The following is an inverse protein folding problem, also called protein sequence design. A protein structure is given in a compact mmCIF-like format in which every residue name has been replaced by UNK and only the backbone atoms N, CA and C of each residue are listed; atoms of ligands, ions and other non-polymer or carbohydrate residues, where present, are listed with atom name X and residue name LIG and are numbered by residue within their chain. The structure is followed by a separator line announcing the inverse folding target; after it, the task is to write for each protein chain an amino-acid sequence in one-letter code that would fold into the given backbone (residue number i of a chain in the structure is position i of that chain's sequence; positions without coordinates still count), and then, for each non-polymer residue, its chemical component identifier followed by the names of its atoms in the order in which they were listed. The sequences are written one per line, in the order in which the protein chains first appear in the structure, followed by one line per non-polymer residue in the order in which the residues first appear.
data_IF_712085737406
#
_entry.id   IF_712085737406
#
_cell.length_a   1.000
_cell.length_b   1.000
_cell.length_c   1.000
_cell.angle_alpha   90.00
_cell.angle_beta   90.00
_cell.angle_gamma   90.00
#
_symmetry.space_group_name_H-M   'P 1'
#
loop_
_entity.id
_entity.type
_entity.pdbx_description
1 polymer ?
#
# COMPACT_ATOMS: atom_id res chain seq x y z
N UNK A 1 42.53 -16.58 50.02
CA UNK A 1 41.59 -17.41 50.11
C UNK A 1 40.38 -16.86 49.34
N UNK A 2 40.45 -18.06 48.00
CA UNK A 2 39.54 -17.79 47.33
C UNK A 2 38.87 -17.24 45.95
N UNK A 3 39.51 -17.37 45.00
CA UNK A 3 38.67 -17.25 43.66
C UNK A 3 37.81 -16.34 43.21
N UNK A 4 37.89 -15.76 41.73
CA UNK A 4 38.39 -15.94 40.65
C UNK A 4 37.42 -15.51 39.49
N UNK A 5 38.56 -14.31 38.91
CA UNK A 5 37.76 -14.09 36.93
C UNK A 5 36.25 -13.95 36.84
N UNK A 6 35.75 -13.35 36.34
CA UNK A 6 35.53 -12.72 34.38
C UNK A 6 34.89 -11.68 34.60
N UNK A 7 35.72 -11.13 33.07
CA UNK A 7 35.62 -9.69 32.67
C UNK A 7 34.47 -9.33 31.61
N UNK A 8 33.66 -8.26 31.56
CA UNK A 8 33.24 -7.68 30.28
C UNK A 8 33.06 -6.38 30.65
N UNK A 9 33.32 -5.31 30.02
CA UNK A 9 33.18 -4.57 28.82
C UNK A 9 31.74 -4.20 28.57
N UNK A 10 31.43 -2.64 28.57
CA UNK A 10 30.53 -1.94 27.76
C UNK A 10 29.60 -1.06 28.66
N UNK A 11 29.06 -0.80 29.15
CA UNK A 11 27.72 0.13 29.24
C UNK A 11 27.69 2.09 28.76
N UNK A 12 28.34 2.05 27.61
CA UNK A 12 27.81 3.22 27.27
C UNK A 12 25.92 3.57 27.04
N UNK A 13 25.49 4.28 28.13
CA UNK A 13 24.21 4.75 27.73
C UNK A 13 23.72 5.83 26.84
N UNK A 14 23.48 4.90 25.40
CA UNK A 14 22.86 5.88 24.39
C UNK A 14 20.88 5.93 24.19
N UNK A 15 20.47 7.05 24.46
CA UNK A 15 19.53 7.52 24.24
C UNK A 15 18.73 7.03 23.16
N UNK A 16 17.85 6.17 22.55
CA UNK A 16 16.65 5.75 21.59
C UNK A 16 15.73 5.26 21.99
N UNK A 17 14.98 5.72 22.61
CA UNK A 17 13.78 5.34 22.94
C UNK A 17 12.39 5.85 21.96
N UNK A 18 12.69 4.95 20.79
CA UNK A 18 11.68 4.67 19.66
C UNK A 18 10.57 3.77 19.93
N UNK A 19 9.16 4.10 20.62
CA UNK A 19 8.30 3.38 20.59
C UNK A 19 7.76 2.33 20.06
N UNK A 20 8.65 1.36 20.69
CA UNK A 20 7.98 -0.03 19.61
C UNK A 20 6.26 -0.25 20.17
N UNK A 21 5.55 0.03 18.58
CA UNK A 21 4.50 -0.04 18.59
C UNK A 21 4.24 -1.28 18.78
N UNK A 22 3.05 -2.46 18.99
CA UNK A 22 3.22 -4.24 19.04
C UNK A 22 2.74 -5.04 17.60
N UNK A 23 4.11 -5.15 17.69
CA UNK A 23 4.22 -6.59 16.24
C UNK A 23 2.40 -7.00 16.89
N UNK A 24 1.74 -7.46 15.65
CA UNK A 24 0.48 -8.23 15.82
C UNK A 24 1.03 -9.73 16.16
N UNK A 25 0.13 -10.30 17.05
CA UNK A 25 0.97 -11.34 18.15
C UNK A 25 0.27 -12.77 16.84
N UNK A 26 1.34 -13.68 16.75
CA UNK A 26 1.56 -14.45 15.98
C UNK A 26 0.16 -15.57 15.93
N UNK A 27 -1.06 -15.31 16.27
CA UNK A 27 -2.06 -15.54 16.58
C UNK A 27 -3.21 -15.99 15.30
N UNK A 28 -3.32 -14.70 15.00
CA UNK A 28 -4.55 -13.98 13.63
C UNK A 28 -4.52 -13.63 12.70
N UNK A 29 -3.59 -13.86 12.14
CA UNK A 29 -3.15 -13.43 10.73
C UNK A 29 -3.75 -13.95 9.60
N UNK A 30 -4.67 -14.69 9.94
CA UNK A 30 -5.36 -15.92 8.46
C UNK A 30 -7.07 -15.05 7.93
N UNK A 31 -6.91 -14.25 8.58
CA UNK A 31 -8.59 -14.19 7.90
C UNK A 31 -8.63 -13.00 6.81
N UNK A 32 -7.71 -11.48 6.75
CA UNK A 32 -7.94 -10.63 5.56
C UNK A 32 -6.76 -10.47 4.81
N UNK A 33 -6.08 -11.59 4.27
CA UNK A 33 -4.54 -11.87 3.58
C UNK A 33 -4.97 -12.34 2.19
N UNK A 34 -6.27 -12.19 1.54
CA UNK A 34 -6.32 -12.41 0.10
C UNK A 34 -6.45 -11.16 -0.98
N UNK A 35 -5.72 -9.99 -0.79
CA UNK A 35 -6.12 -9.39 -1.46
C UNK A 35 -4.23 -8.69 -2.25
N UNK A 36 -3.94 -8.50 -1.07
CA UNK A 36 -2.43 -8.44 -1.69
C UNK A 36 -1.24 -9.93 -2.30
N UNK A 37 -0.60 -9.93 -3.28
CA UNK A 37 0.30 -11.26 -3.85
C UNK A 37 1.16 -11.26 -2.38
N UNK A 38 1.34 -12.76 -2.20
CA UNK A 38 2.51 -12.97 -1.28
C UNK A 38 3.52 -12.34 -1.91
N UNK A 39 4.51 -11.37 -1.07
CA UNK A 39 5.71 -11.23 -1.27
C UNK A 39 6.62 -12.22 -1.78
N UNK A 40 8.03 -12.08 -2.45
CA UNK A 40 8.60 -13.49 -2.97
C UNK A 40 9.25 -13.48 -1.91
N UNK A 41 8.99 -14.99 -1.53
CA UNK A 41 10.35 -15.54 -0.13
C UNK A 41 11.85 -14.83 -0.33
N UNK A 42 12.08 -14.72 1.21
CA UNK A 42 13.40 -14.39 1.57
C UNK A 42 14.33 -15.70 0.70
N UNK A 43 15.31 -15.27 -0.55
CA UNK A 43 16.09 -16.05 -0.97
C UNK A 43 15.37 -16.00 -2.16
N UNK A 44 14.99 -15.54 -2.90
CA UNK A 44 14.80 -15.04 -4.39
C UNK A 44 16.72 -14.52 -4.77
N UNK A 45 17.41 -15.30 -5.68
CA UNK A 45 18.38 -14.60 -6.34
C UNK A 45 18.89 -13.80 -7.12
N UNK A 46 17.76 -13.77 -7.75
CA UNK A 46 17.29 -12.61 -9.12
C UNK A 46 16.40 -11.61 -9.02
N UNK A 47 16.98 -10.10 -8.43
CA UNK A 47 16.39 -8.78 -8.40
C UNK A 47 17.04 -8.07 -9.09
N UNK A 48 16.67 -7.26 -9.61
CA UNK A 48 17.19 -5.68 -10.69
C UNK A 48 17.99 -4.85 -9.40
N UNK A 49 19.15 -4.65 -10.05
CA UNK A 49 20.02 -3.38 -9.18
C UNK A 49 19.44 -2.11 -9.80
N UNK A 50 18.99 -1.07 -8.60
CA UNK A 50 18.93 0.12 -8.91
C UNK A 50 20.29 1.00 -8.22
N UNK A 51 20.84 1.97 -8.87
CA UNK A 51 21.58 2.90 -8.56
C UNK A 51 21.43 4.22 -8.32
N UNK A 52 20.73 4.42 -9.10
CA UNK A 52 20.07 6.07 -8.84
C UNK A 52 18.90 6.23 -9.33
N UNK A 53 18.46 7.25 -9.42
CA UNK A 53 17.16 8.17 -10.16
C UNK A 53 16.97 7.62 -11.96
N UNK A 54 18.17 8.09 -12.60
CA UNK A 54 18.36 7.92 -14.03
C UNK A 54 17.96 6.15 -14.00
N UNK A 55 18.72 5.40 -12.92
CA UNK A 55 18.48 3.57 -13.26
C UNK A 55 17.09 3.23 -13.13
N UNK A 56 16.47 3.86 -12.20
CA UNK A 56 15.37 3.75 -11.62
C UNK A 56 13.99 3.66 -12.77
N UNK A 57 14.20 4.58 -13.46
CA UNK A 57 13.43 5.16 -14.44
C UNK A 57 14.42 4.30 -15.87
N UNK A 58 14.88 4.07 -16.47
CA UNK A 58 15.76 2.86 -17.19
C UNK A 58 15.07 1.76 -17.19
N UNK A 59 15.22 0.96 -15.65
CA UNK A 59 14.51 -0.13 -15.39
C UNK A 59 12.92 -0.54 -15.53
N UNK A 60 11.89 0.82 -15.44
CA UNK A 60 10.73 1.05 -15.84
C UNK A 60 10.29 0.89 -16.71
N UNK A 61 10.85 2.05 -17.80
CA UNK A 61 11.17 2.14 -19.34
C UNK A 61 11.22 0.83 -19.96
N UNK A 62 12.38 0.07 -20.02
CA UNK A 62 12.47 -1.35 -20.34
C UNK A 62 11.56 -2.24 -20.05
N UNK A 63 10.78 -2.38 -18.89
CA UNK A 63 9.23 -3.01 -18.41
C UNK A 63 8.52 -2.85 -18.70
N UNK A 64 8.34 -1.50 -19.60
CA UNK A 64 7.47 -0.86 -20.58
C UNK A 64 7.05 -1.20 -21.54
N UNK A 65 8.21 -1.89 -22.21
CA UNK A 65 8.54 -2.41 -23.77
C UNK A 65 7.87 -4.04 -23.74
N UNK A 66 7.93 -4.81 -22.43
CA UNK A 66 7.52 -5.96 -21.92
C UNK A 66 6.09 -5.43 -21.38
N UNK A 67 4.57 -6.11 -22.21
CA UNK A 67 3.47 -6.20 -21.33
C UNK A 67 3.70 -7.20 -20.50
N UNK A 68 2.83 -6.78 -19.18
CA UNK A 68 2.81 -7.87 -18.03
C UNK A 68 4.01 -8.12 -17.63
N UNK A 69 4.75 -6.85 -17.15
CA UNK A 69 6.12 -7.01 -17.08
C UNK A 69 6.33 -7.99 -15.46
N UNK A 70 7.41 -8.32 -14.52
CA UNK A 70 7.61 -8.25 -13.66
C UNK A 70 8.86 -8.01 -13.40
N UNK A 71 8.84 -7.12 -12.79
CA UNK A 71 10.66 -6.05 -11.88
C UNK A 71 10.52 -6.11 -10.67
N UNK A 72 11.20 -6.66 -9.96
CA UNK A 72 11.54 -6.96 -8.34
C UNK A 72 13.12 -6.26 -8.96
N UNK A 73 12.80 -5.23 -7.67
CA UNK A 73 14.26 -4.84 -7.33
C UNK A 73 14.70 -5.51 -6.16
N UNK A 74 16.33 -4.64 -6.00
CA UNK A 74 16.83 -5.33 -4.92
C UNK A 74 16.96 -3.90 -3.57
N UNK A 75 17.40 -4.01 -2.55
CA UNK A 75 17.22 -3.36 -2.05
C UNK A 75 18.12 -1.95 -2.35
N UNK A 76 17.84 -0.63 -2.16
CA UNK A 76 18.40 0.45 -2.92
C UNK A 76 18.01 1.79 -1.81
N UNK A 77 18.79 2.55 -1.75
CA UNK A 77 18.15 4.24 -0.97
C UNK A 77 18.63 5.11 -2.40
N UNK A 78 17.33 5.41 -3.04
CA UNK A 78 18.14 6.52 -4.10
C UNK A 78 17.29 8.29 -3.60
N UNK A 79 17.94 9.09 -3.95
CA UNK A 79 17.12 10.74 -3.37
C UNK A 79 17.39 11.06 -4.66
N UNK A 80 15.76 11.74 -5.52
CA UNK A 80 15.48 12.58 -6.27
C UNK A 80 16.14 14.11 -5.94
N UNK A 81 16.60 14.83 -6.80
CA UNK A 81 17.58 16.03 -6.44
C UNK A 81 16.18 16.86 -6.57
N UNK A 82 15.24 16.56 -7.21
CA UNK A 82 14.04 17.50 -7.69
C UNK A 82 13.50 18.05 -8.65
N UNK A 83 14.10 17.41 -9.50
CA UNK A 83 13.88 17.45 -11.37
C UNK A 83 12.62 16.81 -11.60
N UNK A 84 11.54 16.67 -11.95
CA UNK A 84 10.44 16.65 -12.08
C UNK A 84 10.05 15.56 -13.69
N UNK A 85 11.26 14.10 -13.08
CA UNK A 85 11.15 13.03 -13.93
C UNK A 85 10.78 11.68 -13.33
N UNK A 86 9.32 12.23 -13.05
CA UNK A 86 8.98 10.72 -12.75
C UNK A 86 9.31 9.19 -13.10
N UNK A 87 9.12 8.27 -12.48
CA UNK A 87 9.45 7.21 -13.45
C UNK A 87 7.82 6.38 -13.70
N UNK A 88 7.35 6.83 -15.12
CA UNK A 88 5.94 6.04 -15.52
C UNK A 88 5.99 5.03 -15.81
N UNK A 89 4.99 4.60 -15.55
CA UNK A 89 4.48 3.01 -15.64
C UNK A 89 3.26 3.40 -17.11
N UNK A 90 3.35 2.94 -17.84
CA UNK A 90 2.59 2.81 -18.99
C UNK A 90 1.67 1.60 -19.69
N UNK A 91 2.34 0.74 -18.85
CA UNK A 91 2.07 -0.70 -19.23
C UNK A 91 2.06 -2.00 -18.28
N UNK A 92 1.13 -2.58 -18.41
CA UNK A 92 1.02 -3.19 -16.94
C UNK A 92 2.02 -4.19 -16.27
N UNK A 93 2.46 -3.96 -15.30
CA UNK A 93 3.34 -4.88 -14.69
C UNK A 93 3.09 -4.67 -13.29
N UNK A 94 4.19 -5.93 -12.46
CA UNK A 94 4.51 -6.06 -11.50
C UNK A 94 5.66 -5.08 -10.55
N UNK A 95 5.77 -4.44 -9.63
CA UNK A 95 7.19 -3.65 -9.69
C UNK A 95 7.11 -3.96 -7.67
N UNK A 96 7.95 -4.44 -7.63
CA UNK A 96 7.92 -4.70 -5.74
C UNK A 96 9.50 -4.99 -5.60
N UNK A 97 9.68 -4.87 -4.49
CA UNK A 97 10.70 -4.77 -3.87
C UNK A 97 10.97 -6.14 -3.02
N UNK A 98 12.29 -6.64 -3.29
CA UNK A 98 12.42 -8.12 -2.65
C UNK A 98 12.93 -8.40 -1.91
N UNK A 99 12.88 -7.09 -0.89
CA UNK A 99 12.98 -7.02 0.84
C UNK A 99 12.30 -5.83 1.42
N UNK A 100 10.54 -6.36 1.85
CA UNK A 100 9.84 -5.09 2.01
C UNK A 100 10.64 -4.30 2.77
N UNK A 101 10.35 -2.75 2.31
CA UNK A 101 10.52 -1.55 3.03
C UNK A 101 12.14 -1.00 2.78
N UNK A 102 12.86 -2.25 1.88
CA UNK A 102 14.55 -1.60 2.03
C UNK A 102 14.67 -1.10 0.60
N UNK A 103 13.62 -0.79 -0.38
CA UNK A 103 13.34 -0.35 -1.71
C UNK A 103 13.05 1.48 -1.04
N UNK A 104 13.84 1.95 -1.13
CA UNK A 104 13.58 3.73 -0.38
C UNK A 104 13.82 4.67 -1.94
N UNK A 105 12.61 5.56 -2.08
CA UNK A 105 12.75 6.03 -2.62
C UNK A 105 12.56 7.95 -1.86
N UNK A 106 13.45 8.28 -1.84
CA UNK A 106 13.72 9.29 -1.10
C UNK A 106 13.20 11.01 -2.33
N UNK A 107 13.60 12.24 -1.64
CA UNK A 107 13.61 13.40 -2.49
C UNK A 107 12.35 14.07 -3.16
N UNK A 108 12.34 15.21 -3.78
CA UNK A 108 11.37 15.87 -4.40
C UNK A 108 10.73 15.48 -5.71
N UNK A 109 9.52 15.88 -5.99
CA UNK A 109 9.09 15.37 -7.27
C UNK A 109 8.03 14.70 -7.09
N UNK A 110 6.85 14.37 -8.10
CA UNK A 110 6.73 12.94 -7.96
C UNK A 110 6.84 11.74 -8.30
N UNK A 111 7.12 10.47 -7.56
CA UNK A 111 8.24 9.80 -7.67
C UNK A 111 7.92 8.34 -8.99
N UNK A 112 6.67 8.06 -8.86
CA UNK A 112 6.01 7.43 -9.61
C UNK A 112 4.65 7.55 -10.31
N UNK A 113 4.67 8.20 -11.57
CA UNK A 113 3.67 8.20 -12.30
C UNK A 113 2.57 7.25 -12.94
N UNK A 114 1.52 6.55 -13.23
CA UNK A 114 0.78 5.17 -13.67
C UNK A 114 -0.11 6.19 -14.80
N UNK A 115 -0.02 5.68 -15.88
CA UNK A 115 -1.54 5.94 -16.87
C UNK A 115 -0.92 4.63 -18.03
N UNK A 116 -1.56 5.19 -18.72
CA UNK A 116 -2.42 3.99 -19.88
C UNK A 116 -4.12 3.61 -19.77
N UNK A 117 -4.51 3.52 -20.65
CA UNK A 117 -6.55 3.25 -20.96
C UNK A 117 -6.34 1.71 -20.68
N UNK A 118 -5.41 1.19 -20.29
CA UNK A 118 -5.84 -0.57 -19.61
C UNK A 118 -4.77 -0.88 -19.31
N UNK A 119 -3.61 -0.21 -17.95
CA UNK A 119 -2.53 -0.08 -17.50
C UNK A 119 -2.84 -0.69 -16.07
N UNK A 120 -2.64 -1.96 -15.92
CA UNK A 120 -2.99 -2.75 -14.47
C UNK A 120 -1.24 -2.71 -13.88
N UNK A 121 -1.59 -2.26 -12.41
CA UNK A 121 -0.14 -2.40 -11.69
C UNK A 121 -0.38 -2.65 -10.43
N UNK A 122 0.90 -3.41 -9.85
CA UNK A 122 1.09 -4.52 -8.60
C UNK A 122 2.33 -3.35 -8.18
N UNK A 123 2.01 -2.37 -7.14
CA UNK A 123 3.14 -1.84 -6.55
C UNK A 123 3.57 -2.40 -5.08
N UNK A 124 4.26 -2.88 -4.36
CA UNK A 124 4.53 -3.94 -3.42
C UNK A 124 6.15 -3.52 -2.56
N UNK A 125 5.76 -3.25 -1.45
CA UNK A 125 6.84 -2.95 -0.38
C UNK A 125 8.13 -2.04 -0.42
N UNK A 126 7.35 -0.73 -1.16
CA UNK A 126 8.25 0.45 -1.37
C UNK A 126 8.35 1.05 -0.72
N UNK A 127 9.34 1.96 0.01
CA UNK A 127 9.37 3.33 0.86
C UNK A 127 9.33 4.52 -0.14
N UNK A 128 8.33 5.53 -0.20
CA UNK A 128 8.12 6.53 -0.65
C UNK A 128 8.27 7.39 0.15
N UNK A 129 9.47 8.55 0.71
CA UNK A 129 9.50 9.60 0.98
C UNK A 129 10.00 10.98 0.57
N UNK A 130 9.57 12.05 1.19
CA UNK A 130 10.42 13.32 1.06
C UNK A 130 9.54 13.72 -0.23
N UNK A 131 8.77 13.22 -0.84
CA UNK A 131 7.75 13.67 -2.10
C UNK A 131 7.74 15.55 -2.11
N UNK A 132 7.90 16.07 -3.19
CA UNK A 132 7.19 17.56 -3.18
C UNK A 132 6.00 17.51 -3.39
N UNK A 133 5.66 16.57 -4.51
CA UNK A 133 4.23 16.31 -5.42
C UNK A 133 4.07 15.18 -4.84
N UNK A 134 3.04 15.19 -5.33
CA UNK A 134 2.24 13.08 -5.11
C UNK A 134 3.07 12.49 -4.86
N UNK A 135 3.58 11.38 -4.26
CA UNK A 135 4.81 10.69 -4.49
C UNK A 135 4.25 9.61 -5.39
N UNK A 136 3.49 8.98 -5.31
CA UNK A 136 2.65 8.34 -7.03
C UNK A 136 0.96 9.17 -7.42
N UNK A 137 1.31 9.03 -8.86
CA UNK A 137 0.19 9.91 -9.10
C UNK A 137 -0.70 8.46 -10.67
N UNK A 138 -1.42 8.29 -9.99
CA UNK A 138 -2.90 7.62 -10.88
C UNK A 138 -3.31 8.32 -11.51
N UNK A 139 -3.48 8.80 -13.08
CA UNK A 139 -3.86 8.86 -14.16
C UNK A 139 -4.84 8.13 -14.67
N UNK A 140 -5.85 8.54 -15.39
CA UNK A 140 -7.05 8.11 -16.01
C UNK A 140 -6.50 6.92 -16.78
N UNK A 141 -7.08 5.58 -15.91
CA UNK A 141 -6.90 4.26 -16.40
C UNK A 141 -7.78 3.59 -17.05
N UNK A 142 -9.34 3.57 -17.20
CA UNK A 142 -10.26 3.44 -17.47
C UNK A 142 -10.61 1.86 -17.12
N UNK A 143 -9.80 1.13 -17.87
CA UNK A 143 -10.11 -0.22 -17.64
C UNK A 143 -8.55 -1.65 -16.91
N UNK A 144 -8.21 -0.62 -16.31
CA UNK A 144 -7.05 -1.07 -15.59
C UNK A 144 -7.20 -0.50 -14.35
N UNK A 145 -6.68 -1.60 -13.02
CA UNK A 145 -6.64 -1.41 -11.39
C UNK A 145 -5.30 -1.53 -11.03
N UNK A 146 -4.98 -0.85 -9.83
CA UNK A 146 -3.72 -0.54 -9.46
C UNK A 146 -4.14 -0.92 -7.98
N UNK A 147 -2.71 -1.77 -7.33
CA UNK A 147 -2.73 -2.15 -6.63
C UNK A 147 -1.41 -1.97 -5.41
N UNK A 148 -1.72 -1.21 -4.64
CA UNK A 148 -0.39 -0.43 -3.98
C UNK A 148 -0.99 -1.13 -2.46
N UNK A 149 0.41 -1.70 -2.16
CA UNK A 149 0.60 -3.32 -1.04
C UNK A 149 1.96 -2.76 -0.16
N UNK A 150 1.82 -2.80 1.31
CA UNK A 150 2.96 -3.22 1.53
C UNK A 150 3.82 -1.93 1.83
N UNK A 151 3.37 -0.72 1.27
CA UNK A 151 4.33 0.46 0.83
C UNK A 151 4.20 1.61 1.90
N UNK A 152 5.48 2.04 2.47
CA UNK A 152 4.77 3.41 3.08
C UNK A 152 5.49 4.86 2.61
N UNK A 153 4.33 5.13 2.86
CA UNK A 153 4.18 6.50 2.21
C UNK A 153 4.46 7.86 3.52
N UNK A 154 6.28 8.78 3.78
CA UNK A 154 6.63 8.69 4.81
C UNK A 154 6.83 10.58 4.64
N UNK A 155 7.13 11.19 5.47
CA UNK A 155 6.88 12.66 5.42
C UNK A 155 7.14 13.50 3.84
N UNK A 156 6.44 13.18 2.95
CA UNK A 156 5.94 13.59 1.88
C UNK A 156 5.18 15.02 1.75
N UNK A 157 5.26 15.91 1.08
CA UNK A 157 5.47 17.56 1.81
C UNK A 157 4.75 18.42 0.34
N UNK A 158 3.83 18.34 0.22
CA UNK A 158 2.90 18.99 -1.00
C UNK A 158 2.63 20.33 -0.89
N UNK A 159 3.51 21.63 -1.48
CA UNK A 159 2.58 22.78 -0.82
C UNK A 159 1.31 23.42 -1.86
N UNK A 160 2.01 23.07 -2.96
CA UNK A 160 0.59 23.71 -4.05
C UNK A 160 0.26 23.07 -4.86
N UNK A 161 -0.32 22.04 -4.14
CA UNK A 161 -1.09 20.37 -5.19
C UNK A 161 -1.36 19.42 -4.14
N UNK A 162 -3.12 19.52 -4.41
CA UNK A 162 -3.64 17.90 -3.56
C UNK A 162 -2.89 16.63 -3.63
N UNK A 163 -3.09 15.98 -2.13
CA UNK A 163 -2.41 14.76 -2.11
C UNK A 163 -1.43 14.51 -1.98
N UNK A 164 -1.03 14.53 -0.64
CA UNK A 164 0.30 14.54 -0.55
C UNK A 164 1.28 13.18 -0.58
N UNK A 165 0.65 11.79 -0.67
CA UNK A 165 1.44 10.77 -1.06
C UNK A 165 0.68 10.12 -2.42
N UNK A 166 -0.56 9.94 -2.28
CA UNK A 166 -1.25 9.25 -3.63
C UNK A 166 -2.22 10.04 -3.74
N UNK A 167 -2.51 10.66 -5.10
CA UNK A 167 -2.80 11.29 -6.17
C UNK A 167 -3.99 10.51 -7.12
N UNK A 168 -5.05 10.17 -7.13
CA UNK A 168 -5.72 9.25 -8.32
C UNK A 168 -6.80 10.67 -9.19
N UNK A 169 -7.00 10.35 -10.46
CA UNK A 169 -7.50 11.60 -11.46
C UNK A 169 -8.78 10.49 -11.49
N UNK A 170 -9.58 11.62 -12.36
CA UNK A 170 -10.97 10.61 -12.40
C UNK A 170 -10.36 9.62 -13.75
N UNK A 171 -12.04 8.36 -13.51
CA UNK A 171 -11.77 6.95 -14.42
C UNK A 171 -10.51 6.17 -14.00
N UNK A 172 -10.00 6.67 -13.19
CA UNK A 172 -8.44 5.48 -12.02
C UNK A 172 -9.25 4.61 -11.16
N UNK A 173 -9.28 3.38 -10.96
CA UNK A 173 -9.26 2.25 -9.82
C UNK A 173 -8.34 1.71 -9.18
N UNK A 174 -8.47 2.14 -7.92
CA UNK A 174 -6.92 1.65 -6.83
C UNK A 174 -7.51 1.17 -5.81
N UNK A 175 -6.37 0.20 -5.21
CA UNK A 175 -6.88 -0.46 -3.88
C UNK A 175 -5.60 -0.59 -3.29
N UNK A 176 -5.47 -0.10 -2.40
CA UNK A 176 -4.60 0.54 -1.13
C UNK A 176 -4.91 -0.53 -0.16
N UNK A 177 -3.60 -1.27 -0.02
CA UNK A 177 -3.62 -2.91 1.29
C UNK A 177 -2.44 -2.26 1.88
N UNK A 178 -2.52 -3.25 3.56
CA UNK A 178 -1.24 -2.94 4.29
C UNK A 178 -0.43 -1.85 4.01
N UNK A 179 -0.71 -0.40 3.83
CA UNK A 179 0.41 0.76 3.94
C UNK A 179 0.12 1.44 5.01
N UNK A 180 1.51 2.04 5.09
CA UNK A 180 1.80 2.97 6.19
C UNK A 180 1.79 4.93 5.53
N UNK A 181 1.03 5.55 6.20
CA UNK A 181 1.22 6.80 5.62
C UNK A 181 1.13 7.80 6.98
N UNK A 182 2.58 8.53 7.07
CA UNK A 182 2.94 9.01 7.99
C UNK A 182 3.24 10.08 7.62
N UNK A 183 3.50 11.08 8.77
CA UNK A 183 3.62 12.30 9.20
C UNK A 183 3.61 13.54 7.54
N UNK A 184 2.59 12.86 6.42
CA UNK A 184 2.48 13.41 5.23
C UNK A 184 1.81 14.77 5.22
N UNK A 185 1.98 15.79 4.58
CA UNK A 185 1.46 17.32 4.33
C UNK A 185 1.05 17.60 2.71
N UNK A 186 -0.04 18.02 3.00
CA UNK A 186 -0.91 18.66 1.35
C UNK A 186 -2.22 19.72 1.91
N UNK A 187 -2.51 20.09 0.69
CA UNK A 187 -3.51 21.26 0.77
C UNK A 187 -4.94 20.63 1.19
N UNK A 188 -5.04 19.70 0.53
CA UNK A 188 -6.21 18.54 1.16
C UNK A 188 -5.73 17.20 0.67
N UNK A 189 -6.57 16.06 1.64
CA UNK A 189 -6.05 14.94 1.71
C UNK A 189 -4.65 14.75 1.59
N UNK A 190 -4.00 15.20 2.94
CA UNK A 190 -2.87 15.24 2.60
C UNK A 190 -1.39 14.01 2.76
N UNK A 191 -2.84 12.60 2.98
CA UNK A 191 -2.01 11.54 2.71
C UNK A 191 -2.47 10.84 1.26
N UNK A 192 -3.89 11.31 1.09
CA UNK A 192 -4.01 10.23 -0.32
C UNK A 192 -5.50 11.56 -0.51
N UNK A 193 -5.42 11.94 -2.18
CA UNK A 193 -6.42 12.83 -2.84
C UNK A 193 -7.40 11.99 -3.84
N UNK A 194 -8.15 11.36 -3.67
CA UNK A 194 -8.99 10.44 -5.03
C UNK A 194 -10.10 11.19 -5.45
N UNK A 195 -10.19 11.19 -7.11
CA UNK A 195 -11.25 11.72 -7.80
C UNK A 195 -11.64 10.12 -8.69
N UNK A 196 -10.56 9.44 -7.89
CA UNK A 196 -11.67 8.04 -9.29
C UNK A 196 -12.33 7.03 -8.18
N UNK A 197 -12.48 5.63 -8.38
CA UNK A 197 -12.21 4.69 -7.48
C UNK A 197 -11.31 4.09 -6.76
N UNK A 198 -11.50 3.80 -5.10
CA UNK A 198 -10.74 3.96 -4.39
C UNK A 198 -11.21 2.73 -3.29
N UNK A 199 -10.58 1.46 -3.12
CA UNK A 199 -10.61 0.46 -1.72
C UNK A 199 -9.46 0.95 -0.56
N UNK A 200 -9.66 1.22 0.54
CA UNK A 200 -8.39 1.11 1.14
C UNK A 200 -8.56 0.18 3.00
N UNK A 201 -7.76 -0.74 2.32
CA UNK A 201 -7.63 -1.63 3.68
C UNK A 201 -6.78 -1.71 4.78
N UNK A 202 -6.52 -2.35 5.52
CA UNK A 202 -5.58 -2.65 6.47
C UNK A 202 -4.53 -1.49 6.82
N UNK A 203 -4.63 -0.20 6.27
CA UNK A 203 -3.68 0.95 6.40
C UNK A 203 -4.39 1.73 7.30
N UNK A 204 -2.80 2.64 7.96
CA UNK A 204 -2.31 3.06 9.01
C UNK A 204 -2.23 4.58 8.49
N UNK A 205 -3.08 5.31 9.01
CA UNK A 205 -2.58 6.89 8.37
C UNK A 205 -2.75 7.45 10.17
N UNK A 206 -0.90 8.21 9.95
CA UNK A 206 -0.57 9.11 11.52
C UNK A 206 0.13 9.75 11.10
N UNK A 207 -0.54 10.92 12.24
CA UNK A 207 0.62 12.37 12.36
C UNK A 207 -0.20 12.91 10.86
N UNK A 208 -0.42 12.51 10.06
CA UNK A 208 -0.51 13.21 8.49
C UNK A 208 -1.90 14.60 8.98
N UNK A 209 -1.13 15.79 8.60
CA UNK A 209 -1.40 17.21 8.13
C UNK A 209 -1.98 17.51 6.99
N UNK A 210 -3.39 18.12 6.91
CA UNK A 210 -3.95 18.81 5.33
C UNK A 210 -4.10 20.45 6.25
N UNK A 211 -3.60 21.51 5.58
CA UNK A 211 -4.25 22.80 5.64
C UNK A 211 -5.84 23.35 5.51
N UNK A 212 -6.25 22.26 4.54
CA UNK A 212 -7.73 22.43 4.40
C UNK A 212 -8.53 21.15 4.75
N UNK A 213 -9.26 20.07 4.03
CA UNK A 213 -10.06 19.34 4.00
C UNK A 213 -9.38 17.72 4.04
N UNK A 214 -9.60 16.76 5.03
CA UNK A 214 -9.50 15.71 4.49
C UNK A 214 -7.76 15.26 5.32
N UNK A 215 -8.00 15.45 6.66
CA UNK A 215 -6.48 15.39 7.55
C UNK A 215 -5.54 14.30 6.97
N UNK A 216 -6.14 13.19 6.68
CA UNK A 216 -5.42 11.82 6.11
C UNK A 216 -5.90 12.11 4.56
N UNK A 217 -7.13 12.02 4.21
CA UNK A 217 -7.92 11.32 3.20
C UNK A 217 -9.27 12.45 2.58
N UNK A 218 -8.88 12.88 1.46
CA UNK A 218 -10.23 13.63 0.45
C UNK A 218 -10.50 12.99 -0.69
N UNK A 219 -11.66 12.46 -0.64
CA UNK A 219 -12.42 12.23 -1.65
C UNK A 219 -13.01 13.15 -2.27
N UNK A 220 -13.12 13.56 -3.50
CA UNK A 220 -13.90 14.41 -4.49
C UNK A 220 -15.14 14.11 -4.81
N UNK A 221 -15.61 15.30 -5.89
CA UNK A 221 -16.68 15.23 -6.40
C UNK A 221 -16.91 13.72 -6.99
N UNK A 222 -15.84 13.60 -7.73
CA UNK A 222 -16.23 12.73 -9.06
C UNK A 222 -15.43 11.10 -7.69
N UNK A 223 -15.06 11.42 -6.94
CA UNK A 223 -13.81 10.06 -6.13
C UNK A 223 -15.58 8.98 -5.35
N UNK A 224 -15.29 7.95 -5.30
CA UNK A 224 -15.91 7.09 -4.72
C UNK A 224 -14.68 6.24 -4.10
N UNK A 225 -14.80 5.95 -2.52
CA UNK A 225 -13.73 5.65 -1.60
C UNK A 225 -14.75 4.89 -0.59
N UNK A 226 -14.01 3.25 -0.38
CA UNK A 226 -14.77 2.45 0.82
C UNK A 226 -13.27 2.23 1.69
N UNK A 227 -13.65 2.20 2.95
CA UNK A 227 -12.43 2.10 4.26
C UNK A 227 -12.61 0.95 4.77
N UNK A 228 -12.05 -0.21 5.01
CA UNK A 228 -12.25 -1.16 5.85
C UNK A 228 -10.81 -1.40 6.75
N UNK A 229 -10.67 -1.82 8.24
CA UNK A 229 -10.18 -1.97 8.93
C UNK A 229 -8.96 -0.73 8.74
N UNK A 230 -9.03 0.36 9.12
CA UNK A 230 -8.50 1.55 8.60
C UNK A 230 -8.03 2.04 9.97
N UNK A 231 -6.38 2.29 10.39
CA UNK A 231 -6.11 3.17 11.91
C UNK A 231 -5.78 4.44 11.35
N UNK A 232 -6.73 5.09 11.58
CA UNK A 232 -6.53 6.96 11.73
C UNK A 232 -6.37 7.69 13.43
N UNK A 233 -4.81 7.86 13.34
CA UNK A 233 -4.36 8.42 14.44
C UNK A 233 -3.56 9.84 14.20
N UNK A 234 -3.95 10.71 15.42
CA UNK A 234 -2.68 11.97 15.49
C UNK A 234 -2.95 12.46 14.23
N UNK A 235 -4.01 12.54 13.33
CA UNK A 235 -4.46 13.31 11.95
C UNK A 235 -4.38 15.32 11.85
N UNK A 236 -4.32 15.74 11.39
CA UNK A 236 -4.88 17.17 11.20
C UNK A 236 -5.69 17.38 10.16
N UNK A 237 -6.86 18.32 10.23
CA UNK A 237 -7.53 18.76 8.99
C UNK A 237 -7.46 20.60 10.02
N UNK A 238 -7.26 21.55 9.35
CA UNK A 238 -7.89 23.00 9.50
C UNK A 238 -9.00 22.88 8.96
N UNK A 239 -9.14 22.03 8.12
CA UNK A 239 -11.14 22.60 7.73
C UNK A 239 -11.95 20.90 7.16
N UNK A 240 -12.55 20.84 8.20
CA UNK A 240 -13.08 19.40 8.11
C UNK A 240 -12.56 18.02 9.45
N UNK A 241 -12.64 16.95 8.65
CA UNK A 241 -12.26 16.10 9.37
C UNK A 241 -10.76 14.82 8.79
N UNK A 242 -10.54 14.06 9.66
CA UNK A 242 -9.01 13.09 8.68
C UNK A 242 -9.65 12.80 7.53
N UNK A 243 -11.11 12.33 7.25
CA UNK A 243 -11.78 11.90 5.87
C UNK A 243 -12.75 13.19 5.57
N UNK A 244 -12.44 13.54 4.96
CA UNK A 244 -13.23 14.49 4.08
C UNK A 244 -14.23 14.02 2.56
N UNK A 245 -15.27 14.50 2.17
CA UNK A 245 -15.73 13.76 0.89
C UNK A 245 -16.35 14.93 0.50
N UNK A 246 -17.15 14.72 -0.77
CA UNK A 246 -17.89 15.54 -1.59
C UNK A 246 -19.42 14.90 -2.11
N UNK A 247 -20.25 15.63 -1.52
CA UNK A 247 -21.41 15.63 -2.34
C UNK A 247 -22.11 13.93 -1.80
N UNK A 248 -21.85 13.51 -0.64
CA UNK A 248 -22.18 11.97 -0.11
C UNK A 248 -23.69 12.17 0.38
N UNK A 249 -24.70 11.52 -0.27
CA UNK A 249 -26.05 11.11 0.30
C UNK A 249 -26.33 9.38 0.38
N UNK A 250 -25.78 9.19 1.95
CA UNK A 250 -26.23 8.46 2.72
C UNK A 250 -24.97 7.69 2.84
N UNK A 251 -24.64 6.69 4.57
CA UNK A 251 -23.51 6.40 4.68
C UNK A 251 -22.62 5.27 3.64
N UNK A 252 -23.32 4.19 3.23
CA UNK A 252 -22.79 3.12 3.21
C UNK A 252 -22.16 2.36 2.21
N UNK A 253 -21.07 3.04 1.36
CA UNK A 253 -20.25 2.72 0.75
C UNK A 253 -18.25 3.39 1.30
N UNK A 254 -18.61 4.31 2.13
CA UNK A 254 -17.45 5.26 2.80
C UNK A 254 -16.86 4.17 3.66
N UNK A 255 -17.60 3.95 4.44
CA UNK A 255 -16.97 2.74 5.73
C UNK A 255 -18.06 0.94 5.78
N UNK A 256 -16.63 0.35 5.95
CA UNK A 256 -17.39 -0.74 5.70
C UNK A 256 -17.08 -1.62 7.49
N UNK A 257 -16.78 -0.68 8.11
CA UNK A 257 -16.36 -1.41 9.29
C UNK A 257 -15.44 -1.71 9.98
N UNK A 258 -14.44 -2.14 10.86
CA UNK A 258 -13.27 -1.86 11.56
C UNK A 258 -12.31 -0.97 11.90
N UNK A 259 -13.24 0.35 10.90
CA UNK A 259 -12.23 1.45 11.28
C UNK A 259 -12.44 2.27 12.87
N UNK A 260 -10.76 2.11 12.59
CA UNK A 260 -10.24 2.93 14.33
C UNK A 260 -9.11 4.24 14.12
N UNK A 261 -9.98 5.45 14.95
CA UNK A 261 -10.34 6.62 15.05
C UNK A 261 -9.52 7.49 16.27
N UNK A 262 -8.30 7.80 16.67
CA UNK A 262 -8.05 8.62 17.75
C UNK A 262 -7.18 9.70 17.62
N UNK A 263 -7.31 10.49 18.90
CA UNK A 263 -6.66 11.64 18.93
C UNK A 263 -6.73 12.53 17.13
N UNK A 264 -7.01 12.24 16.47
CA UNK A 264 -7.30 13.27 15.23
C UNK A 264 -7.98 14.83 15.26
N UNK A 265 -7.41 15.26 14.71
CA UNK A 265 -7.81 17.38 15.39
C UNK A 265 -7.93 17.52 14.10
N UNK A 266 -9.89 18.24 14.28
CA UNK A 266 -10.87 18.55 12.86
C UNK A 266 -11.58 19.15 13.77
N UNK A 267 -12.59 19.57 12.76
CA UNK A 267 -14.31 20.50 13.07
C UNK A 267 -14.88 18.83 13.30
N UNK A 268 -14.42 18.03 12.85
CA UNK A 268 -15.11 16.56 13.23
C UNK A 268 -14.62 15.59 13.08
N UNK A 269 -14.15 16.08 14.84
CA UNK A 269 -13.40 14.88 15.61
C UNK A 269 -13.57 13.17 15.55
N UNK A 270 -14.92 13.00 14.92
CA UNK A 270 -15.98 11.58 14.69
C UNK A 270 -15.27 11.21 13.20
N UNK A 271 -14.34 12.03 12.43
CA UNK A 271 -13.60 11.04 11.59
C UNK A 271 -13.83 11.64 10.19
N UNK A 272 -15.16 11.58 9.72
CA UNK A 272 -15.77 11.89 8.77
C UNK A 272 -16.74 13.19 8.20
N UNK A 273 -16.10 14.03 7.76
CA UNK A 273 -16.79 15.45 6.97
C UNK A 273 -17.48 14.99 5.39
N UNK A 274 -18.75 15.27 5.50
CA UNK A 274 -18.97 16.16 4.07
C UNK A 274 -19.04 17.61 3.53
N UNK A 275 -17.99 17.78 2.72
CA UNK A 275 -18.04 19.49 2.94
C UNK A 275 -19.08 19.71 2.04
N UNK A 276 -19.77 19.43 1.12
CA UNK A 276 -20.68 19.71 0.25
C UNK A 276 -22.14 20.00 1.49
N UNK A 277 -22.57 18.73 2.18
CA UNK A 277 -23.67 19.24 3.30
C UNK A 277 -23.26 19.75 4.35
N UNK A 278 -21.95 20.09 4.74
CA UNK A 278 -21.09 20.41 5.89
C UNK A 278 -21.43 19.56 6.97
N UNK A 279 -22.02 18.30 7.22
CA UNK A 279 -22.50 17.29 7.72
C UNK A 279 -20.91 16.52 8.60
N UNK A 280 -20.87 16.07 9.85
CA UNK A 280 -19.94 15.14 10.31
C UNK A 280 -20.62 13.75 10.38
N UNK A 281 -20.01 12.85 10.30
CA UNK A 281 -20.37 11.09 10.61
C UNK A 281 -18.84 11.00 11.18
N UNK A 282 -19.54 9.86 12.30
CA UNK A 282 -18.90 8.55 12.75
C UNK A 282 -18.93 7.75 11.63
N UNK A 283 -17.23 7.31 11.86
CA UNK A 283 -17.10 5.39 11.45
C UNK A 283 -17.93 4.56 12.31
N UNK A 284 -18.55 3.66 12.07
CA UNK A 284 -19.74 2.84 12.49
C UNK A 284 -18.48 1.97 13.45
N UNK A 285 -19.46 1.41 14.29
CA UNK A 285 -18.98 -0.13 15.04
C UNK A 285 -18.80 -0.88 14.15
N UNK A 286 -18.38 -2.39 13.63
CA UNK A 286 -18.58 -3.51 13.04
C UNK A 286 -19.95 -4.06 13.13
N UNK A 287 -20.77 -3.99 12.82
CA UNK A 287 -22.71 -4.41 12.99
C UNK A 287 -22.06 -6.00 13.41
N UNK A 288 -22.15 -6.29 14.24
CA UNK A 288 -22.34 -7.82 14.56
C UNK A 288 -23.38 -8.84 14.01
N UNK A 289 -24.42 -8.56 13.63
CA UNK A 289 -25.48 -8.79 12.61
C UNK A 289 -25.62 -8.74 11.65
N UNK A 290 -24.46 -7.99 10.13
CA UNK A 290 -24.15 -8.50 9.51
C UNK A 290 -22.33 -8.18 9.25
N UNK A 291 -22.19 -9.13 9.78
CA UNK A 291 -20.78 -9.69 9.30
C UNK A 291 -20.80 -9.20 7.83
N UNK A 292 -19.32 -8.69 6.93
CA UNK A 292 -19.75 -8.53 5.47
C UNK A 292 -20.30 -10.03 4.94
N UNK A 293 -21.52 -10.29 4.64
CA UNK A 293 -21.79 -11.01 4.09
C UNK A 293 -21.48 -11.41 2.44
N UNK A 294 -19.82 -11.25 2.78
CA UNK A 294 -19.37 -12.36 1.37
C UNK A 294 -19.38 -13.73 2.24
N UNK A 295 -20.60 -14.42 1.85
CA UNK A 295 -20.62 -16.16 1.90
C UNK A 295 -19.81 -16.84 1.28
N UNK A 296 -18.41 -16.20 1.35
CA UNK A 296 -17.00 -16.91 1.07
C UNK A 296 -16.07 -17.03 1.78
N UNK A 297 -16.61 -17.86 3.20
CA UNK A 297 -15.50 -18.00 4.13
C UNK A 297 -15.23 -19.27 3.64
N UNK A 298 -16.16 -20.39 3.87
CA UNK A 298 -15.42 -21.79 4.49
C UNK A 298 -15.23 -22.41 3.03
N UNK A 299 -15.87 -21.96 1.83
CA UNK A 299 -15.54 -22.49 0.67
C UNK A 299 -13.68 -22.09 0.18
N UNK A 300 -13.82 -20.44 0.64
CA UNK A 300 -12.30 -20.07 0.50
C UNK A 300 -11.10 -20.23 1.25
N UNK A 301 -11.42 -20.73 2.47
CA UNK A 301 -10.70 -21.03 3.52
C UNK A 301 -10.44 -22.53 3.13
N UNK A 302 -11.22 -23.16 2.23
CA UNK A 302 -11.05 -24.46 1.50
C UNK A 302 -9.75 -24.14 0.20
N UNK A 303 -10.59 -23.48 -0.59
CA UNK A 303 -9.62 -22.81 -1.63
C UNK A 303 -8.28 -22.54 -1.35
N UNK A 304 -7.88 -21.88 -0.16
CA UNK A 304 -6.58 -21.33 -0.22
C UNK A 304 -5.43 -22.03 0.74
N UNK A 305 -6.66 -23.19 1.16
CA UNK A 305 -5.95 -24.61 1.90
C UNK A 305 -5.58 -25.68 1.20
N UNK A 306 -6.65 -25.89 -0.65
CA UNK A 306 -6.01 -26.70 -1.18
C UNK A 306 -5.01 -26.43 -2.57
N UNK A 307 -4.13 -27.80 -2.95
CA UNK A 307 -3.11 -27.59 -3.93
C UNK A 307 -3.57 -27.29 -5.57
N UNK A 308 -5.04 -27.77 -5.06
CA UNK A 308 -5.82 -27.67 -6.40
C UNK A 308 -6.28 -26.54 -7.49
N UNK A 309 -5.74 -26.22 -8.27
CA UNK A 309 -5.15 -24.84 -8.81
C UNK A 309 -7.01 -24.52 -9.48
N UNK A 310 -7.27 -25.70 -10.18
CA UNK A 310 -8.52 -25.18 -10.82
C UNK A 310 -9.76 -24.97 -10.03
N UNK A 311 -10.31 -25.11 -8.65
CA UNK A 311 -10.90 -25.10 -7.84
C UNK A 311 -10.75 -23.47 -7.06
N UNK A 312 -9.05 -22.90 -7.47
CA UNK A 312 -9.04 -21.87 -6.67
C UNK A 312 -9.12 -20.67 -8.03
N UNK A 313 -8.99 -21.14 -9.26
CA UNK A 313 -9.05 -20.33 -10.21
C UNK A 313 -10.64 -19.95 -10.85
N UNK A 314 -11.73 -21.16 -10.55
CA UNK A 314 -13.19 -20.92 -10.70
C UNK A 314 -13.93 -19.77 -9.77
N UNK A 315 -12.93 -20.03 -8.28
CA UNK A 315 -13.75 -19.30 -7.53
C UNK A 315 -12.88 -17.79 -7.53
N UNK A 316 -11.75 -17.80 -8.51
CA UNK A 316 -11.20 -16.00 -9.01
C UNK A 316 -11.70 -15.53 -9.50
N UNK A 317 -12.30 -16.29 -10.67
CA UNK A 317 -13.46 -15.54 -11.68
C UNK A 317 -14.61 -15.32 -10.89
N UNK A 318 -15.00 -15.48 -9.91
CA UNK A 318 -16.22 -15.41 -9.65
C UNK A 318 -16.41 -14.10 -8.76
N UNK A 319 -15.56 -13.16 -8.63
CA UNK A 319 -15.64 -11.94 -7.56
C UNK A 319 -15.67 -10.76 -8.29
N UNK A 320 -16.54 -10.05 -7.99
CA UNK A 320 -17.01 -8.78 -8.77
C UNK A 320 -15.85 -7.50 -8.50
N UNK A 321 -14.32 -8.02 -8.17
CA UNK A 321 -13.58 -6.74 -8.13
C UNK A 321 -12.69 -6.70 -8.44
N UNK A 322 -12.65 -7.36 -9.84
CA UNK A 322 -11.74 -8.03 -10.61
C UNK A 322 -12.23 -7.45 -12.07
N UNK A 323 -12.34 -6.49 -12.58
CA UNK A 323 -12.98 -6.05 -14.32
C UNK A 323 -12.94 -7.52 -15.46
N UNK A 324 -13.10 -7.45 -16.43
CA UNK A 324 -13.13 -8.58 -17.56
C UNK A 324 -12.05 -9.53 -17.11
N UNK A 325 -12.70 -11.13 -17.63
CA UNK A 325 -11.72 -12.20 -17.69
C UNK A 325 -9.94 -11.81 -18.22
N UNK A 326 -10.07 -11.04 -18.42
CA UNK A 326 -7.99 -9.95 -18.43
C UNK A 326 -7.90 -10.28 -17.28
N UNK A 327 -8.10 -9.65 -16.05
CA UNK A 327 -7.52 -9.29 -15.22
C UNK A 327 -7.48 -10.57 -14.17
N UNK A 328 -8.41 -11.36 -14.53
CA UNK A 328 -8.67 -12.42 -13.28
C UNK A 328 -7.20 -13.55 -14.03
N UNK A 329 -6.89 -13.43 -15.25
CA UNK A 329 -6.27 -14.52 -16.56
C UNK A 329 -4.66 -13.80 -15.96
N UNK A 330 -4.72 -12.63 -16.09
CA UNK A 330 -3.24 -12.15 -15.32
C UNK A 330 -2.32 -12.70 -14.36
N UNK A 331 -3.51 -12.59 -13.28
CA UNK A 331 -3.25 -12.62 -11.55
C UNK A 331 -2.84 -13.98 -11.62
N UNK A 332 -3.50 -15.07 -12.79
CA UNK A 332 -2.91 -16.15 -12.50
C UNK A 332 -1.64 -16.21 -13.32
N UNK A 333 -1.22 -15.99 -14.19
CA UNK A 333 0.33 -16.06 -14.23
C UNK A 333 1.25 -15.31 -13.49
N UNK A 334 0.67 -14.27 -12.52
CA UNK A 334 1.87 -13.89 -12.05
C UNK A 334 1.95 -14.82 -10.73
N UNK A 335 1.10 -16.14 -9.87
CA UNK A 335 0.56 -16.74 -8.67
C UNK A 335 1.44 -18.19 -10.04
N UNK A 336 1.71 -18.03 -11.17
CA UNK A 336 2.11 -19.29 -12.01
C UNK A 336 3.27 -19.05 -11.98
N UNK A 337 4.20 -17.91 -12.38
CA UNK A 337 5.39 -17.65 -12.13
C UNK A 337 5.98 -17.51 -10.95
N UNK A 338 5.65 -17.13 -9.64
CA UNK A 338 5.38 -17.31 -8.56
C UNK A 338 5.91 -18.97 -7.84
N UNK A 339 4.75 -19.65 -8.17
CA UNK A 339 5.18 -20.95 -8.00
C UNK A 339 6.33 -22.02 -9.33
N UNK A 340 7.11 -21.54 -10.00
CA UNK A 340 7.80 -21.66 -10.94
C UNK A 340 9.10 -21.79 -9.89
N UNK A 341 9.04 -20.76 -9.32
CA UNK A 341 10.79 -20.29 -8.24
C UNK A 341 10.40 -20.58 -7.31
N UNK A 342 10.95 -22.39 -7.27
CA UNK A 342 10.94 -23.41 -6.11
C UNK A 342 12.07 -22.64 -5.49
N UNK A 343 11.86 -22.55 -3.91
CA UNK A 343 12.56 -22.47 -3.13
C UNK A 343 14.14 -23.28 -3.51
N UNK A 344 15.11 -23.30 -3.96
CA UNK A 344 15.75 -23.92 -3.78
C UNK A 344 16.28 -24.48 -2.71
N UNK A 345 15.98 -25.98 -2.07
CA UNK A 345 16.16 -26.76 -0.70
C UNK A 345 17.94 -26.23 -0.63
N UNK A 346 18.10 -25.51 0.44
CA UNK A 346 19.66 -25.29 0.89
C UNK A 346 19.87 -26.67 2.01
N UNK A 347 19.01 -28.37 1.09
CA UNK A 347 19.75 -29.24 2.32
C UNK A 347 19.63 -29.99 0.42
N UNK A 348 20.40 -30.94 0.07
CA UNK A 348 21.78 -31.45 0.50
C UNK A 348 23.22 -31.11 -0.22
N UNK A 349 23.98 -30.64 0.44
CA UNK A 349 25.14 -30.42 0.25
C UNK A 349 26.33 -30.65 1.27
N UNK A 350 26.33 -31.58 1.97
CA UNK A 350 27.28 -31.85 2.92
C UNK A 350 28.28 -32.48 2.26
N UNK A 351 29.12 -32.15 1.62
CA UNK A 351 30.31 -32.63 0.80
C UNK A 351 31.27 -33.08 2.02
N UNK A 352 31.49 -34.24 2.27
CA UNK A 352 32.11 -34.81 3.28
C UNK A 352 33.60 -34.99 3.07
N UNK A 353 34.38 -33.57 4.09
CA UNK A 353 35.94 -33.44 3.51
C UNK A 353 36.48 -34.77 3.48
N UNK A 354 36.96 -35.58 2.91
CA UNK A 354 38.06 -37.09 2.65
C UNK A 354 39.66 -36.29 3.59
N UNK A 355 39.67 -36.54 5.02
CA UNK A 355 40.78 -36.73 5.31
C UNK A 355 40.89 -37.44 7.06
#
# INVERSE_FOLDING_TARGET
MTRSVFSLVSLIIAVSGFLRFPVPVKGDIGQLDGKCPRMPSPGITFCTRVKDWQDLKRVVNIANRQNDAILILCPFHIIDKGIDDSATITTSMYLGCSEPHECIIDGGGTHIVIEGKNTSSIIQGIVFRGASKPALRVLPTTEGHQMICHCNFILNRVKDERGGSIKTEKDSAVTVGFCLFEQNRGIEGSAIYNRGQMEIYHSTFTGNHASGAGGAIKNSKSGHITLLFCTFQKNKSNLGAVVATVGFRAPLPLDKGGNVVSQNIGRCTGGIYDTTTDVCFLFGELENDDPPTIELPQLFETMMNTDDLDLQMKLFESQPIWGTENTASRAKNIMEYFRSIQPISVEDNVVESPH
#
